data_IF_744447652445
#
_entry.id   IF_744447652445
#
_cell.length_a   1.000
_cell.length_b   1.000
_cell.length_c   1.000
_cell.angle_alpha   90.00
_cell.angle_beta   90.00
_cell.angle_gamma   90.00
#
_symmetry.space_group_name_H-M   'P 1'
#
loop_
_entity.id
_entity.type
_entity.pdbx_description
1 polymer ?
#
# COMPACT_ATOMS: atom_id res chain seq x y z
N UNK A 1 30.02 11.65 2.81
CA UNK A 1 29.00 12.48 2.84
C UNK A 1 27.54 11.45 2.56
N UNK A 2 28.14 10.57 1.59
CA UNK A 2 26.76 9.72 1.37
C UNK A 2 26.62 8.61 2.16
N UNK A 3 27.32 8.55 2.95
CA UNK A 3 27.25 7.27 3.67
C UNK A 3 26.31 8.13 5.04
N UNK A 4 27.13 9.13 5.46
CA UNK A 4 25.83 9.93 6.30
C UNK A 4 24.38 10.07 6.45
N UNK A 5 23.96 10.53 5.09
CA UNK A 5 22.56 10.66 4.48
C UNK A 5 21.68 9.20 4.82
N UNK A 6 22.77 7.94 4.60
CA UNK A 6 22.44 6.49 4.72
C UNK A 6 22.17 6.10 5.39
N UNK A 7 23.01 6.46 6.92
CA UNK A 7 22.85 6.60 8.17
C UNK A 7 21.43 7.53 8.94
N UNK A 8 21.57 8.02 8.21
CA UNK A 8 20.36 9.45 8.44
C UNK A 8 18.71 8.89 8.43
N UNK A 9 18.97 8.21 7.20
CA UNK A 9 17.43 7.58 6.44
C UNK A 9 17.57 6.47 7.36
N UNK A 10 18.42 5.60 7.88
CA UNK A 10 18.32 4.65 8.45
C UNK A 10 17.77 4.53 9.53
N UNK A 11 17.89 5.29 10.46
CA UNK A 11 17.81 6.29 11.82
C UNK A 11 16.14 6.49 11.66
N UNK A 12 16.00 7.59 10.63
CA UNK A 12 14.79 7.50 10.59
C UNK A 12 13.55 6.68 10.75
N UNK A 13 13.93 5.40 9.43
CA UNK A 13 12.93 4.64 9.11
C UNK A 13 13.08 3.56 10.68
N UNK A 14 13.97 3.37 11.68
CA UNK A 14 14.64 2.42 11.98
C UNK A 14 13.76 3.18 13.91
N UNK A 15 13.54 4.51 13.76
CA UNK A 15 13.04 5.07 14.91
C UNK A 15 11.62 4.93 14.96
N UNK A 16 11.48 4.47 16.58
CA UNK A 16 10.50 4.22 17.11
C UNK A 16 9.42 4.91 16.68
N UNK A 17 9.23 6.22 17.02
CA UNK A 17 8.43 6.90 15.84
C UNK A 17 8.07 7.18 14.55
N UNK A 18 8.36 6.28 13.60
CA UNK A 18 8.60 6.10 12.41
C UNK A 18 7.81 4.98 12.28
N UNK A 19 7.05 4.29 13.20
CA UNK A 19 6.57 2.86 13.51
C UNK A 19 4.91 3.33 14.37
N UNK A 20 4.34 2.52 13.38
CA UNK A 20 2.90 2.53 14.04
C UNK A 20 2.10 1.07 13.60
N UNK A 21 1.05 1.18 14.91
CA UNK A 21 0.11 -0.29 14.56
C UNK A 21 -0.25 -0.44 13.46
N UNK A 22 -0.14 -1.60 12.80
CA UNK A 22 -1.28 -1.84 11.70
C UNK A 22 -2.62 -1.36 11.77
N UNK A 23 -3.34 -1.40 12.64
CA UNK A 23 -4.61 -0.94 13.38
C UNK A 23 -4.63 0.61 13.43
N UNK A 24 -3.40 1.06 13.59
CA UNK A 24 -3.26 3.01 13.21
C UNK A 24 -2.99 2.96 11.72
N UNK A 25 -2.47 2.39 10.56
CA UNK A 25 -2.59 2.39 9.16
C UNK A 25 -4.34 2.13 9.01
N UNK A 26 -4.86 0.94 9.82
CA UNK A 26 -6.39 1.20 9.08
C UNK A 26 -6.75 1.77 9.21
N UNK A 27 -6.76 2.39 10.93
CA UNK A 27 -7.60 3.41 10.64
C UNK A 27 -7.84 4.92 9.78
N UNK A 28 -6.16 5.32 9.79
CA UNK A 28 -6.13 6.04 8.30
C UNK A 28 -6.41 5.70 7.35
N UNK A 29 -6.64 4.66 6.79
CA UNK A 29 -6.92 4.09 5.62
C UNK A 29 -8.77 4.80 5.97
N UNK A 30 -9.32 3.96 6.36
CA UNK A 30 -10.26 4.41 6.80
C UNK A 30 -10.76 5.56 6.60
N UNK A 31 -10.20 6.47 7.23
CA UNK A 31 -10.57 8.22 7.27
C UNK A 31 -10.42 8.50 5.92
N UNK A 32 -9.11 8.53 5.06
CA UNK A 32 -9.04 8.47 3.79
C UNK A 32 -10.32 8.01 2.89
N UNK A 33 -10.57 6.36 3.05
CA UNK A 33 -11.82 6.24 2.24
C UNK A 33 -13.05 6.74 2.46
N UNK A 34 -13.41 6.54 3.45
CA UNK A 34 -14.78 8.06 4.21
C UNK A 34 -14.89 9.03 3.57
N UNK A 35 -13.77 9.77 3.15
CA UNK A 35 -13.26 11.03 2.28
C UNK A 35 -13.72 10.85 0.72
N UNK A 36 -13.43 9.78 0.58
CA UNK A 36 -13.30 9.68 -1.02
C UNK A 36 -14.74 9.07 -1.03
N UNK A 37 -15.24 8.00 -0.59
CA UNK A 37 -16.71 7.75 -0.69
C UNK A 37 -17.71 8.79 -0.52
N UNK A 38 -17.75 9.94 0.28
CA UNK A 38 -18.23 11.13 0.33
C UNK A 38 -18.13 12.25 -1.49
N UNK A 39 -16.94 12.28 -1.75
CA UNK A 39 -16.23 12.06 -3.34
C UNK A 39 -17.09 11.58 -4.23
N UNK A 40 -16.85 9.97 -4.51
CA UNK A 40 -17.34 9.38 -5.28
C UNK A 40 -19.12 9.13 -5.29
N UNK A 41 -19.22 9.07 -3.74
CA UNK A 41 -20.66 8.88 -4.00
C UNK A 41 -20.94 6.94 -4.17
N UNK A 42 -22.07 7.05 -5.08
CA UNK A 42 -22.24 5.87 -4.95
C UNK A 42 -21.09 4.82 -5.98
N UNK A 43 -20.37 5.66 -6.61
CA UNK A 43 -19.93 5.13 -7.81
C UNK A 43 -18.50 4.32 -6.70
N UNK A 44 -18.21 4.53 -5.40
CA UNK A 44 -16.98 4.03 -5.03
C UNK A 44 -17.24 3.16 -3.55
N UNK A 45 -17.68 1.58 -3.31
CA UNK A 45 -17.65 1.06 -2.14
C UNK A 45 -16.82 0.39 -1.85
N UNK A 46 -16.24 0.46 -0.34
CA UNK A 46 -15.02 -0.14 -0.19
C UNK A 46 -15.61 -0.90 1.03
N UNK A 47 -14.35 -2.24 1.64
CA UNK A 47 -14.83 -2.80 3.00
C UNK A 47 -13.70 -2.90 3.30
N UNK A 48 -13.02 -2.80 4.74
CA UNK A 48 -12.01 -3.34 5.87
C UNK A 48 -12.38 -4.58 6.53
N UNK A 49 -11.28 -5.91 6.19
CA UNK A 49 -11.66 -7.17 6.49
C UNK A 49 -10.23 -7.01 7.24
N UNK A 50 -9.52 -7.11 8.45
CA UNK A 50 -8.35 -7.28 8.95
C UNK A 50 -8.52 -8.10 10.40
N UNK A 51 -7.89 -9.15 10.49
CA UNK A 51 -8.19 -10.15 11.69
C UNK A 51 -7.27 -9.31 12.82
N UNK A 52 -8.34 -9.31 14.35
CA UNK A 52 -7.72 -8.81 14.80
C UNK A 52 -6.62 -9.01 15.84
N UNK A 53 -5.85 -10.50 15.48
CA UNK A 53 -4.50 -10.84 15.63
C UNK A 53 -3.42 -9.94 15.01
N UNK A 54 -3.67 -9.46 14.23
CA UNK A 54 -2.14 -8.34 13.83
C UNK A 54 -2.71 -6.63 13.89
N UNK A 55 -3.68 -6.24 14.38
CA UNK A 55 -3.82 -5.04 14.78
C UNK A 55 -2.74 -4.40 15.36
N UNK A 56 -2.18 -5.27 16.43
CA UNK A 56 -1.04 -4.35 16.68
C UNK A 56 0.29 -4.48 16.45
N UNK A 57 0.32 -5.35 15.47
CA UNK A 57 1.31 -5.71 15.06
C UNK A 57 2.15 -4.35 14.27
N UNK A 58 3.80 -3.68 14.86
CA UNK A 58 4.24 -2.32 14.01
C UNK A 58 4.71 -2.87 13.03
N UNK A 59 4.19 -1.15 11.86
CA UNK A 59 5.37 -1.76 10.90
C UNK A 59 5.26 0.00 10.39
N UNK A 60 6.45 0.38 9.48
CA UNK A 60 6.95 1.48 9.11
C UNK A 60 5.27 2.35 8.64
N UNK A 61 5.65 3.66 8.76
CA UNK A 61 3.74 4.31 8.95
C UNK A 61 3.78 4.75 7.13
N UNK A 62 2.56 4.69 6.78
CA UNK A 62 2.37 5.28 5.55
C UNK A 62 2.57 4.42 4.61
N UNK A 63 2.37 3.32 4.65
CA UNK A 63 2.58 1.92 3.35
C UNK A 63 1.36 1.55 2.46
N UNK A 64 0.50 1.64 3.23
CA UNK A 64 -0.59 1.18 3.09
C UNK A 64 -1.78 2.34 2.11
N UNK A 65 -1.15 3.15 2.82
CA UNK A 65 -2.52 4.84 2.01
C UNK A 65 -2.00 5.49 0.79
N UNK A 66 -0.80 5.12 0.54
CA UNK A 66 -0.24 5.46 -1.23
C UNK A 66 -0.75 3.72 -1.83
N UNK A 67 -0.62 2.68 -1.69
CA UNK A 67 -1.33 1.58 -2.47
C UNK A 67 -2.74 1.90 -2.75
N UNK A 68 -3.66 2.23 -1.77
CA UNK A 68 -4.50 2.36 -1.59
C UNK A 68 -5.50 3.74 -2.62
N UNK A 69 -4.68 4.89 -2.33
CA UNK A 69 -4.30 6.16 -3.68
C UNK A 69 -4.22 5.74 -4.57
N UNK A 70 -3.23 4.71 -5.23
CA UNK A 70 -3.06 3.92 -6.30
C UNK A 70 -4.49 3.35 -6.76
N UNK A 71 -4.81 2.70 -6.24
CA UNK A 71 -6.23 1.76 -6.45
C UNK A 71 -7.57 2.73 -6.80
N UNK A 72 -7.21 3.48 -6.41
CA UNK A 72 -8.83 4.14 -6.78
C UNK A 72 -8.02 5.38 -7.52
N UNK A 73 -6.89 6.03 -8.13
CA UNK A 73 -6.54 6.83 -9.13
C UNK A 73 -6.94 5.69 -10.38
N UNK A 74 -5.93 5.14 -9.78
CA UNK A 74 -5.33 4.12 -11.20
C UNK A 74 -6.97 2.69 -11.72
N UNK A 75 -6.79 2.59 -10.73
CA UNK A 75 -7.89 1.49 -10.98
C UNK A 75 -9.73 2.07 -11.34
N UNK A 76 -10.15 2.41 -9.84
CA UNK A 76 -11.77 2.83 -10.13
C UNK A 76 -11.86 3.96 -10.40
N UNK A 77 -11.07 5.08 -10.61
CA UNK A 77 -12.00 6.48 -11.19
C UNK A 77 -11.77 6.27 -13.00
N UNK A 78 -11.37 5.38 -13.35
CA UNK A 78 -11.71 5.29 -14.74
C UNK A 78 -12.54 3.78 -15.55
N UNK A 79 -13.29 3.31 -13.91
CA UNK A 79 -14.25 2.43 -14.54
C UNK A 79 -15.68 3.27 -14.58
N UNK A 80 -16.43 2.80 -15.53
CA UNK A 80 -17.72 3.25 -15.45
C UNK A 80 -18.89 3.04 -14.57
N UNK A 81 -18.77 1.63 -14.03
CA UNK A 81 -19.32 1.46 -13.29
C UNK A 81 -19.24 1.54 -11.91
N UNK A 82 -20.05 1.38 -10.80
CA UNK A 82 -19.14 1.47 -9.59
C UNK A 82 -18.36 0.17 -9.30
N UNK A 83 -17.08 1.29 -8.52
CA UNK A 83 -15.92 0.53 -8.17
C UNK A 83 -16.10 -0.18 -6.61
N UNK A 84 -15.24 -1.00 -6.40
CA UNK A 84 -14.96 -1.89 -5.23
C UNK A 84 -13.94 -2.21 -4.75
N UNK A 85 -13.50 -1.90 -3.36
CA UNK A 85 -12.35 -1.50 -2.92
C UNK A 85 -12.13 -2.44 -1.91
N UNK A 86 -11.02 -3.60 -1.24
CA UNK A 86 -11.25 -4.25 0.06
C UNK A 86 -9.80 -4.47 0.22
N UNK A 87 -9.68 -4.13 1.85
CA UNK A 87 -8.57 -3.84 2.33
C UNK A 87 -8.73 -5.06 2.71
N UNK A 88 -7.91 -5.86 3.23
CA UNK A 88 -7.75 -7.37 3.85
C UNK A 88 -6.35 -6.99 4.54
N UNK A 89 -6.11 -7.73 6.02
CA UNK A 89 -5.44 -7.80 6.83
C UNK A 89 -5.68 -9.59 7.59
N UNK A 90 -4.72 -10.32 7.38
CA UNK A 90 -4.33 -11.72 8.01
C UNK A 90 -2.91 -12.08 8.10
N UNK A 91 -2.53 -13.37 8.82
CA UNK A 91 -1.20 -14.03 9.08
C UNK A 91 -1.15 -14.85 7.94
N UNK A 92 -0.39 -15.42 7.40
CA UNK A 92 0.41 -15.75 6.55
C UNK A 92 1.40 -16.37 6.68
N UNK A 93 1.90 -17.80 7.10
CA UNK A 93 3.18 -18.41 7.51
C UNK A 93 4.19 -17.51 8.02
N UNK A 94 3.45 -17.28 9.65
CA UNK A 94 4.37 -16.10 10.48
C UNK A 94 4.46 -14.85 10.06
N UNK A 95 3.66 -14.25 9.04
CA UNK A 95 3.83 -13.13 8.57
C UNK A 95 2.49 -12.74 8.91
N UNK A 96 2.53 -11.08 8.84
CA UNK A 96 1.19 -10.07 8.41
C UNK A 96 1.43 -9.65 7.34
N UNK A 97 -0.19 -9.60 6.73
CA UNK A 97 0.02 -9.66 5.16
C UNK A 97 -1.34 -8.76 5.25
N UNK A 98 -0.80 -7.50 4.52
CA UNK A 98 -2.08 -6.25 4.24
C UNK A 98 -2.22 -7.02 2.13
N UNK A 99 -3.75 -6.55 2.28
CA UNK A 99 -3.82 -7.04 1.12
C UNK A 99 -4.75 -5.42 0.17
N UNK A 100 -4.52 -4.62 -0.78
CA UNK A 100 -6.00 -3.88 -1.11
C UNK A 100 -5.76 -4.51 -2.81
N UNK A 101 -7.28 -4.41 -2.81
CA UNK A 101 -7.72 -5.45 -3.82
C UNK A 101 -9.21 -4.19 -4.41
N UNK A 102 -8.52 -4.07 -5.39
CA UNK A 102 -10.01 -3.14 -6.36
C UNK A 102 -10.47 -3.71 -7.58
N UNK A 103 -11.04 -3.78 -8.20
CA UNK A 103 -12.11 -4.20 -9.21
C UNK A 103 -11.96 -2.87 -10.52
N UNK A 104 -11.29 -2.40 -10.25
CA UNK A 104 -10.61 -1.36 -11.22
C UNK A 104 -10.34 -1.75 -13.03
N UNK A 105 -9.86 -0.93 -13.79
CA UNK A 105 -9.52 -1.21 -14.87
C UNK A 105 -8.40 -2.60 -14.98
N UNK A 106 -7.66 -2.57 -14.25
CA UNK A 106 -6.75 -3.74 -14.35
C UNK A 106 -5.47 -2.82 -15.15
N UNK A 107 -4.39 -3.90 -14.87
CA UNK A 107 -2.98 -3.17 -15.77
C UNK A 107 -2.84 -4.55 -16.80
N UNK A 108 -2.44 -3.92 -17.70
CA UNK A 108 -1.57 -4.62 -19.02
C UNK A 108 -0.57 -5.30 -18.49
N UNK A 109 0.58 -6.13 -19.13
CA UNK A 109 2.08 -6.66 -18.47
C UNK A 109 2.91 -5.70 -18.62
N UNK A 110 2.82 -4.36 -19.62
CA UNK A 110 3.47 -3.25 -19.65
C UNK A 110 3.73 -2.79 -18.82
N UNK A 111 2.77 -2.42 -18.07
CA UNK A 111 2.12 -1.22 -17.30
C UNK A 111 2.53 -1.84 -15.81
N UNK A 112 2.26 -3.37 -15.95
CA UNK A 112 2.27 -3.89 -14.75
C UNK A 112 3.99 -3.86 -14.26
N UNK A 113 5.13 -4.57 -15.21
CA UNK A 113 6.34 -4.49 -15.61
C UNK A 113 7.04 -3.38 -15.04
N UNK A 114 6.09 -1.80 -15.23
CA UNK A 114 6.80 -0.79 -14.93
C UNK A 114 6.37 0.39 -13.46
N UNK A 115 5.62 -0.58 -12.65
CA UNK A 115 4.46 0.00 -11.72
C UNK A 115 5.82 0.71 -10.41
N UNK A 116 6.77 -0.07 -10.40
CA UNK A 116 7.86 0.45 -9.34
C UNK A 116 8.72 1.28 -9.96
N UNK A 117 8.41 1.99 -11.54
CA UNK A 117 9.74 3.15 -11.91
C UNK A 117 8.98 4.44 -11.00
N UNK A 118 10.18 5.33 -10.99
CA UNK A 118 9.86 6.53 -10.43
C UNK A 118 9.93 7.79 -11.54
N UNK A 119 9.86 7.43 -12.66
CA UNK A 119 10.14 8.29 -13.91
C UNK A 119 8.97 9.12 -14.17
N UNK A 120 7.71 7.91 -13.72
CA UNK A 120 6.11 8.11 -14.36
C UNK A 120 5.73 9.24 -13.72
N UNK A 121 6.37 10.54 -13.16
CA UNK A 121 5.65 11.76 -12.32
C UNK A 121 4.72 11.77 -13.11
N UNK A 122 3.16 11.47 -12.74
CA UNK A 122 1.97 12.21 -13.17
C UNK A 122 1.49 12.84 -11.92
N UNK A 123 1.49 14.13 -12.40
CA UNK A 123 1.35 14.98 -11.07
C UNK A 123 -0.18 15.22 -10.68
N UNK A 124 -0.97 13.92 -11.25
CA UNK A 124 -2.21 13.90 -10.40
C UNK A 124 -2.37 12.53 -9.44
N UNK A 125 -0.95 11.40 -9.79
CA UNK A 125 -0.92 9.94 -8.96
C UNK A 125 0.22 10.58 -8.89
N UNK A 126 0.30 9.99 -7.17
CA UNK A 126 1.95 9.88 -6.45
C UNK A 126 2.46 8.15 -6.77
N UNK A 127 2.66 8.41 -7.85
CA UNK A 127 3.40 7.57 -8.88
C UNK A 127 5.08 7.37 -8.34
N UNK A 128 5.53 8.21 -7.49
CA UNK A 128 6.77 8.34 -6.57
C UNK A 128 6.16 7.77 -5.48
N UNK A 129 4.84 7.67 -4.52
CA UNK A 129 4.62 7.10 -3.87
C UNK A 129 4.25 5.79 -3.53
N UNK A 130 4.41 4.73 -4.63
CA UNK A 130 4.75 3.05 -5.09
C UNK A 130 6.02 3.50 -4.58
N UNK A 131 6.98 3.61 -5.46
CA UNK A 131 8.30 3.81 -5.71
C UNK A 131 9.08 3.84 -3.91
N UNK A 132 8.76 4.90 -3.36
CA UNK A 132 8.93 5.51 -2.30
C UNK A 132 8.60 4.35 -1.12
N UNK A 133 7.48 3.82 -1.73
CA UNK A 133 7.04 2.82 -0.13
C UNK A 133 7.56 1.63 -0.87
N UNK A 134 8.14 0.80 -1.89
CA UNK A 134 8.93 -0.16 -1.95
C UNK A 134 9.91 -0.18 -1.82
N UNK A 135 10.70 1.21 -2.05
CA UNK A 135 12.17 1.31 -1.36
C UNK A 135 12.37 1.16 0.62
N UNK A 136 11.49 1.90 1.17
CA UNK A 136 11.49 1.88 2.49
C UNK A 136 11.13 0.22 2.82
N UNK A 137 10.13 -0.48 2.52
CA UNK A 137 9.84 -1.77 2.63
C UNK A 137 10.98 -2.61 2.69
N UNK A 138 11.76 -2.41 1.57
CA UNK A 138 12.97 -3.35 1.13
C UNK A 138 14.07 -3.12 2.17
N UNK A 139 14.45 -1.36 2.46
CA UNK A 139 15.60 -1.43 3.02
C UNK A 139 15.03 -1.68 4.73
N UNK A 140 13.88 -1.68 4.87
CA UNK A 140 13.21 -1.86 6.50
C UNK A 140 12.95 -3.76 6.83
N UNK A 141 12.75 -4.22 5.76
CA UNK A 141 12.27 -5.68 5.76
C UNK A 141 13.81 -6.25 4.92
N UNK A 142 13.96 -6.17 4.33
CA UNK A 142 14.98 -6.94 3.03
C UNK A 142 14.39 -7.03 1.68
N UNK A 143 15.31 -7.25 0.54
CA UNK A 143 15.07 -7.07 -0.90
C UNK A 143 13.94 -7.94 -0.74
N UNK A 144 13.85 -9.23 -0.14
CA UNK A 144 12.48 -9.86 -0.75
C UNK A 144 10.99 -9.26 -0.20
N UNK A 145 11.03 -8.50 0.93
CA UNK A 145 9.86 -7.82 1.44
C UNK A 145 9.35 -6.61 0.00
N UNK A 146 8.56 -6.36 0.30
CA UNK A 146 7.60 -5.02 -0.42
C UNK A 146 6.53 -5.44 -1.04
N UNK A 147 6.04 -4.60 -1.97
CA UNK A 147 4.87 -4.66 -2.87
C UNK A 147 4.51 -5.81 -3.82
N UNK A 148 3.74 -6.44 -3.65
CA UNK A 148 3.57 -7.73 -5.06
C UNK A 148 2.06 -7.36 -5.71
N UNK A 149 2.46 -7.22 -6.77
CA UNK A 149 1.05 -6.64 -7.94
C UNK A 149 0.60 -7.92 -8.72
N UNK A 150 -0.49 -7.93 -8.54
CA UNK A 150 -1.05 -8.95 -9.68
C UNK A 150 -2.36 -8.31 -10.13
N UNK A 151 -2.33 -7.75 -11.60
CA UNK A 151 -3.13 -7.33 -12.21
C UNK A 151 -3.50 -7.86 -13.17
N UNK A 152 -4.73 -7.93 -13.98
CA UNK A 152 -5.17 -8.18 -15.81
C UNK A 152 -5.96 -6.85 -15.96
N UNK A 153 -5.86 -6.64 -17.31
CA UNK A 153 -7.07 -5.52 -17.42
C UNK A 153 -8.37 -6.30 -17.61
N UNK A 154 -9.24 -4.92 -17.36
CA UNK A 154 -10.31 -5.76 -17.41
C UNK A 154 -10.93 -6.55 -15.75
N UNK A 155 -9.77 -6.92 -15.25
CA UNK A 155 -10.78 -7.63 -13.85
C UNK A 155 -9.29 -7.44 -12.69
N UNK A 156 -9.58 -5.84 -12.74
CA UNK A 156 -9.23 -5.48 -11.57
C UNK A 156 -7.79 -5.69 -11.01
N UNK A 157 -7.27 -5.50 -9.77
CA UNK A 157 -5.29 -5.56 -8.93
C UNK A 157 -5.78 -5.65 -7.95
N UNK A 158 -4.92 -6.30 -7.76
CA UNK A 158 -4.55 -7.23 -6.06
C UNK A 158 -2.85 -6.18 -5.69
N UNK A 159 -2.84 -5.72 -4.74
CA UNK A 159 -1.64 -5.40 -3.75
C UNK A 159 -1.14 -5.62 -2.74
N UNK A 160 -0.36 -7.16 -2.57
CA UNK A 160 -0.20 -7.48 -1.34
C UNK A 160 1.18 -7.23 -0.88
N UNK A 161 1.12 -6.97 0.64
CA UNK A 161 2.38 -6.41 1.24
C UNK A 161 2.81 -7.22 2.42
N UNK A 162 3.68 -8.00 2.71
CA UNK A 162 4.36 -8.91 4.04
C UNK A 162 4.89 -8.26 4.30
N UNK A 163 4.90 -8.31 5.86
CA UNK A 163 5.05 -7.52 6.82
C UNK A 163 5.96 -8.85 8.09
N UNK A 164 7.36 -8.99 7.85
CA UNK A 164 7.65 -9.85 9.03
C UNK A 164 7.64 -9.19 10.53
N UNK A 165 7.18 -10.67 11.10
CA UNK A 165 7.11 -10.56 12.21
C UNK A 165 8.37 -10.79 13.29
N UNK A 166 8.43 -9.42 14.02
CA UNK A 166 9.31 -10.99 15.27
C UNK A 166 10.73 -10.03 14.74
N UNK A 167 10.85 -9.36 13.80
CA UNK A 167 11.77 -7.98 13.21
C UNK A 167 12.15 -7.25 14.94
N UNK A 168 13.12 -7.28 15.65
CA UNK A 168 13.04 -6.57 16.96
C UNK A 168 14.38 -5.63 16.62
N UNK A 169 13.45 -3.95 16.56
CA UNK A 169 13.54 -2.68 16.88
C UNK A 169 13.29 -1.90 16.60
#
# INVERSE_FOLDING_TARGET
>A
MTASLARLLRQSISNEDELVSIGQEIEYARGYLTIQKMRYKDKLEFWIEVEPSILNIRLIKLVLQPVIENAIYHGLKYKESRGLLLVKGFMKNGNAVLQVIDDGVGMDQETLDHIYERHKVDYHSNGVGIYNVQKRLQLYYGNEYGIVYESKPGEGTTATITIQIGRAH
#
